data_IF_711144033936
#
_entry.id   IF_711144033936
#
_cell.length_a   1.000
_cell.length_b   1.000
_cell.length_c   1.000
_cell.angle_alpha   90.00
_cell.angle_beta   90.00
_cell.angle_gamma   90.00
#
_symmetry.space_group_name_H-M   'P 1'
#
loop_
_entity.id
_entity.type
_entity.pdbx_description
1 polymer ?
#
# COMPACT_ATOMS: atom_id res chain seq x y z
N UNK A 1 16.84 -9.47 -0.84
CA UNK A 1 16.02 -9.95 -0.19
C UNK A 1 15.62 -11.43 -0.88
N UNK A 2 15.88 -12.42 0.14
CA UNK A 2 15.12 -13.23 -0.17
C UNK A 2 13.69 -13.35 -0.63
N UNK A 3 13.18 -14.30 -1.76
CA UNK A 3 11.71 -13.99 -1.96
C UNK A 3 10.97 -15.18 -1.27
N UNK A 4 10.29 -15.05 -0.24
CA UNK A 4 9.40 -15.97 0.63
C UNK A 4 8.31 -16.53 -0.22
N UNK A 5 8.41 -17.57 -1.10
CA UNK A 5 7.45 -17.49 -1.94
C UNK A 5 5.71 -18.10 -1.38
N UNK A 6 6.08 -18.17 -0.46
CA UNK A 6 4.94 -18.74 0.67
C UNK A 6 4.91 -17.31 1.31
N UNK A 7 4.86 -16.41 1.41
CA UNK A 7 4.49 -15.28 2.07
C UNK A 7 3.24 -14.42 1.50
N UNK A 8 2.42 -13.84 2.24
CA UNK A 8 1.07 -13.22 1.92
C UNK A 8 1.37 -12.46 0.47
N UNK A 9 2.26 -11.36 0.63
CA UNK A 9 2.98 -10.66 -0.40
C UNK A 9 3.12 -11.39 -2.06
N UNK A 10 3.94 -12.23 -1.71
CA UNK A 10 4.11 -13.12 -2.43
C UNK A 10 2.71 -13.85 -3.25
N UNK A 11 1.89 -14.26 -2.57
CA UNK A 11 0.45 -14.84 -2.96
C UNK A 11 -0.24 -14.10 -3.63
N UNK A 12 -0.31 -12.72 -3.06
CA UNK A 12 -0.65 -11.30 -4.21
C UNK A 12 -0.41 -11.34 -5.32
N UNK A 13 1.36 -11.28 -5.45
CA UNK A 13 1.75 -10.72 -6.67
C UNK A 13 1.62 -11.88 -7.83
N UNK A 14 1.72 -12.99 -7.53
CA UNK A 14 1.27 -14.55 -8.31
C UNK A 14 -0.30 -13.90 -9.08
N UNK A 15 -0.89 -13.64 -7.54
CA UNK A 15 -2.61 -13.41 -8.57
C UNK A 15 -2.94 -12.74 -9.45
N UNK A 16 -1.84 -10.93 -9.22
CA UNK A 16 -1.88 -10.17 -10.11
C UNK A 16 -1.46 -10.58 -11.55
N UNK A 17 -0.10 -11.40 -11.27
CA UNK A 17 0.34 -11.40 -13.20
C UNK A 17 -0.60 -12.85 -13.86
N UNK A 18 -2.10 -13.46 -12.74
CA UNK A 18 -2.66 -14.08 -13.58
C UNK A 18 -3.78 -13.35 -14.10
N UNK A 19 -4.04 -12.15 -13.92
CA UNK A 19 -5.31 -11.59 -13.74
C UNK A 19 -4.60 -10.36 -14.99
N UNK A 20 -3.72 -9.55 -14.70
CA UNK A 20 -3.24 -8.69 -15.62
C UNK A 20 -2.45 -9.19 -16.81
N UNK A 21 -2.69 -8.07 -17.96
CA UNK A 21 -2.43 -8.62 -18.98
C UNK A 21 -0.75 -8.33 -19.46
N UNK A 22 -0.21 -9.73 -20.44
CA UNK A 22 1.21 -9.66 -20.40
C UNK A 22 1.59 -7.97 -20.96
N UNK A 23 0.82 -8.06 -22.26
CA UNK A 23 1.39 -6.86 -23.43
C UNK A 23 1.20 -5.76 -22.90
N UNK A 24 1.65 -5.19 -21.89
CA UNK A 24 1.87 -3.76 -21.53
C UNK A 24 2.79 -3.85 -20.84
N UNK A 25 3.81 -2.94 -21.32
CA UNK A 25 5.52 -2.61 -21.30
C UNK A 25 5.21 -1.25 -20.04
N UNK A 26 3.74 -0.66 -19.24
CA UNK A 26 3.82 0.49 -18.71
C UNK A 26 3.62 -0.22 -17.42
N UNK A 27 3.84 1.21 -16.22
CA UNK A 27 3.78 0.88 -14.90
C UNK A 27 2.41 0.98 -14.50
N UNK A 28 1.88 -0.12 -13.68
CA UNK A 28 0.38 -0.20 -13.24
C UNK A 28 0.42 0.55 -12.00
N UNK A 29 -0.92 0.47 -11.66
CA UNK A 29 -1.78 1.35 -10.69
C UNK A 29 -2.66 0.35 -9.99
N UNK A 30 -2.16 -0.34 -8.57
CA UNK A 30 -3.40 -1.35 -8.28
C UNK A 30 -3.89 0.17 -7.61
N UNK A 31 -5.18 -0.29 -6.95
CA UNK A 31 -5.95 0.04 -6.17
C UNK A 31 -6.75 -1.00 -5.07
N UNK A 32 -6.16 -0.80 -3.86
CA UNK A 32 -6.38 -2.08 -3.03
C UNK A 32 -7.01 -1.31 -1.74
N UNK A 33 -7.77 -2.45 -1.08
CA UNK A 33 -8.54 -2.43 0.62
C UNK A 33 -7.23 -2.54 1.31
N UNK A 34 -7.60 -1.60 2.39
CA UNK A 34 -6.51 -1.72 3.75
C UNK A 34 -6.37 -3.20 4.29
N UNK A 35 -7.48 -4.17 4.15
CA UNK A 35 -7.03 -5.25 4.04
C UNK A 35 -5.57 -5.84 3.88
N UNK A 36 -5.14 -5.35 2.16
CA UNK A 36 -4.52 -6.40 1.82
C UNK A 36 -3.35 -5.10 2.04
N UNK A 37 -3.14 -3.67 2.38
CA UNK A 37 -2.72 -2.93 2.27
C UNK A 37 -1.57 -3.02 3.45
N UNK A 38 -0.13 -3.25 2.92
CA UNK A 38 1.15 -2.98 3.81
C UNK A 38 2.27 -2.38 3.02
N UNK A 39 3.49 -2.09 3.69
CA UNK A 39 4.73 -1.37 3.72
C UNK A 39 5.20 -2.38 2.99
N UNK A 40 5.17 -3.60 3.14
CA UNK A 40 6.00 -4.77 2.25
C UNK A 40 5.61 -5.35 1.28
N UNK A 41 4.01 -5.25 1.33
CA UNK A 41 3.75 -5.65 -0.02
C UNK A 41 3.67 -4.24 -1.06
N UNK A 42 3.87 -2.91 -0.58
CA UNK A 42 3.93 -1.72 -1.22
C UNK A 42 5.29 -2.04 -2.21
N UNK A 43 6.23 -2.21 -1.51
CA UNK A 43 7.72 -2.44 -2.04
C UNK A 43 7.76 -3.42 -3.00
N UNK A 44 7.49 -4.81 -2.98
CA UNK A 44 7.13 -5.45 -3.75
C UNK A 44 6.36 -5.56 -4.83
N UNK A 45 5.08 -5.00 -4.91
CA UNK A 45 4.72 -4.10 -6.13
C UNK A 45 5.40 -3.69 -7.09
N UNK A 46 6.09 -2.11 -6.68
CA UNK A 46 6.96 -1.57 -6.62
C UNK A 46 8.51 -1.81 -7.61
N UNK A 47 8.51 -3.34 -7.20
CA UNK A 47 9.76 -3.65 -7.76
C UNK A 47 9.34 -4.33 -8.82
N UNK A 48 8.20 -4.61 -9.07
CA UNK A 48 7.37 -5.49 -9.86
C UNK A 48 6.20 -4.34 -10.91
N UNK A 49 6.93 -3.33 -11.34
CA UNK A 49 6.85 -2.40 -11.88
C UNK A 49 5.24 -1.78 -11.62
N UNK A 50 4.46 -2.03 -10.26
CA UNK A 50 3.30 -1.76 -10.05
C UNK A 50 2.95 -0.97 -8.84
N UNK A 51 2.56 0.22 -9.52
CA UNK A 51 2.02 1.44 -7.98
C UNK A 51 1.37 1.06 -7.39
N UNK A 52 0.83 1.13 -5.89
CA UNK A 52 -0.01 0.20 -5.07
C UNK A 52 -0.80 1.88 -4.36
N UNK A 53 -2.32 1.89 -4.57
CA UNK A 53 -2.49 3.01 -3.88
C UNK A 53 -4.02 2.82 -3.24
N UNK A 54 -3.68 3.04 -1.90
CA UNK A 54 -4.63 2.40 -0.40
C UNK A 54 -4.97 2.80 0.66
N UNK A 55 -5.75 2.73 1.67
CA UNK A 55 -6.03 3.00 2.68
C UNK A 55 -4.92 1.75 3.52
N UNK A 56 -3.99 2.49 4.68
CA UNK A 56 -3.40 1.33 5.51
C UNK A 56 -4.14 1.70 6.93
N UNK A 57 -4.04 -0.04 7.68
CA UNK A 57 -4.68 -0.34 8.63
C UNK A 57 -3.68 0.50 9.85
N UNK A 58 -3.82 1.45 10.73
CA UNK A 58 -2.96 1.96 11.24
C UNK A 58 -1.91 1.16 12.64
N UNK A 59 -2.38 0.04 12.67
CA UNK A 59 -1.91 -1.14 13.28
C UNK A 59 -0.69 -2.11 12.58
N UNK A 60 -0.77 -1.28 11.07
CA UNK A 60 0.47 -2.43 10.81
C UNK A 60 2.08 -1.84 10.93
N UNK A 61 3.05 -2.90 11.02
CA UNK A 61 3.95 -2.85 11.16
C UNK A 61 4.71 -2.01 10.18
N UNK A 62 5.23 -1.20 10.69
CA UNK A 62 5.74 -0.01 10.03
C UNK A 62 5.48 1.27 9.29
N UNK A 63 4.31 1.21 10.41
CA UNK A 63 2.94 2.56 10.22
C UNK A 63 3.69 3.88 10.81
N UNK A 64 4.08 4.61 10.04
CA UNK A 64 4.45 6.06 10.79
C UNK A 64 3.80 6.44 12.34
N UNK A 65 4.15 6.85 13.27
CA UNK A 65 3.94 6.97 14.78
C UNK A 65 3.60 8.22 14.30
N UNK A 66 4.55 8.96 13.82
CA UNK A 66 4.15 10.68 13.38
C UNK A 66 2.93 10.60 12.82
N UNK A 67 2.09 10.02 11.98
CA UNK A 67 0.99 9.89 11.32
C UNK A 67 -0.31 9.08 12.14
N UNK A 68 0.21 8.75 13.25
CA UNK A 68 -1.25 7.89 13.60
C UNK A 68 -1.93 8.88 14.78
N UNK A 69 -2.79 9.37 14.13
CA UNK A 69 -3.44 10.54 14.71
C UNK A 69 -4.84 9.85 16.10
N UNK A 70 -4.76 10.61 16.86
CA UNK A 70 -5.31 10.13 18.32
C UNK A 70 -6.96 10.37 17.62
N UNK A 71 -6.86 11.38 17.54
CA UNK A 71 -8.75 11.87 17.46
C UNK A 71 -9.05 11.27 16.86
N UNK A 72 -10.77 10.76 17.15
CA UNK A 72 -11.76 10.07 16.30
C UNK A 72 -12.28 10.76 15.27
N UNK A 73 -12.39 12.66 15.32
CA UNK A 73 -12.42 12.96 14.17
C UNK A 73 -11.67 14.31 13.70
N UNK A 74 -11.82 14.66 12.40
CA UNK A 74 -10.81 15.79 12.55
C UNK A 74 -11.38 17.07 12.64
N UNK A 75 -10.23 17.53 13.30
CA UNK A 75 -10.64 18.88 13.69
C UNK A 75 -11.37 20.01 13.25
N UNK A 76 -12.35 20.65 13.64
CA UNK A 76 -12.79 22.06 12.85
C UNK A 76 -11.82 23.48 11.93
N UNK A 77 -10.86 23.33 12.40
CA UNK A 77 -9.65 24.34 12.46
C UNK A 77 -8.63 23.64 11.15
N UNK A 78 -8.96 22.62 11.18
CA UNK A 78 -7.66 21.86 10.03
C UNK A 78 -8.37 22.03 9.25
N UNK A 79 -8.26 22.79 7.76
CA UNK A 79 -8.72 23.09 6.48
C UNK A 79 -8.87 21.50 5.78
N UNK A 80 -9.91 21.25 5.28
CA UNK A 80 -10.24 19.92 4.44
C UNK A 80 -9.77 19.91 3.24
N UNK A 81 -8.90 18.37 3.12
CA UNK A 81 -7.63 18.04 1.86
C UNK A 81 -6.11 18.68 2.18
N UNK A 82 -6.19 19.49 3.47
CA UNK A 82 -4.83 19.32 3.78
C UNK A 82 -4.29 17.59 4.33
N UNK A 83 -3.18 17.67 3.96
CA UNK A 83 -2.42 16.40 4.75
C UNK A 83 -0.75 16.54 5.27
N UNK A 84 -0.63 15.39 6.21
CA UNK A 84 0.76 15.33 6.84
C UNK A 84 1.41 14.57 6.22
N UNK A 85 2.73 14.57 5.82
CA UNK A 85 3.68 13.73 5.04
C UNK A 85 4.83 13.40 6.39
N UNK A 86 4.99 11.78 6.44
CA UNK A 86 5.84 11.56 7.33
C UNK A 86 6.74 10.76 5.98
N UNK A 87 8.31 10.90 6.74
CA UNK A 87 9.62 10.63 5.90
C UNK A 87 9.75 8.72 5.79
#
# INVERSE_FOLDING_TARGET
>A
QTIDDKSEPAAVLRNLDKVLPTEQQDHRIVVIDRFYTSAALGLELLSNNTYAVGTIQTRCIGFPAELKEKRKKRPDDIVRGSYALAR
#
